data_IF_280837201237
#
_entry.id   IF_280837201237
#
_cell.length_a   1.000
_cell.length_b   1.000
_cell.length_c   1.000
_cell.angle_alpha   90.00
_cell.angle_beta   90.00
_cell.angle_gamma   90.00
#
_symmetry.space_group_name_H-M   'P 1'
#
loop_
_entity.id
_entity.type
_entity.pdbx_description
1 polymer ?
#
# COMPACT_ATOMS: atom_id res chain seq x y z
N UNK A 1 37.48 -15.79 52.50
CA UNK A 1 36.95 -16.25 51.01
C UNK A 1 36.21 -15.00 50.33
N UNK A 2 36.33 -14.71 49.37
CA UNK A 2 35.82 -13.53 48.26
C UNK A 2 34.79 -13.88 47.54
N UNK A 3 33.70 -14.02 47.71
CA UNK A 3 32.67 -13.93 46.76
C UNK A 3 32.14 -13.35 45.63
N UNK A 4 33.09 -13.50 44.56
CA UNK A 4 32.46 -13.19 43.21
C UNK A 4 31.32 -13.03 42.50
N UNK A 5 30.34 -11.76 43.01
CA UNK A 5 28.99 -11.69 42.61
C UNK A 5 28.82 -11.37 40.92
N UNK A 6 28.61 -12.67 40.33
CA UNK A 6 28.57 -12.11 38.55
C UNK A 6 27.03 -11.56 38.56
N UNK A 7 27.33 -10.11 37.70
CA UNK A 7 25.96 -9.83 37.40
C UNK A 7 25.76 -9.95 35.76
N UNK A 8 24.64 -11.05 35.66
CA UNK A 8 24.29 -11.51 34.71
C UNK A 8 23.55 -10.11 33.77
N UNK A 9 23.95 -9.52 32.89
CA UNK A 9 23.29 -8.62 32.21
C UNK A 9 22.31 -9.26 30.82
N UNK A 10 21.29 -9.67 31.48
CA UNK A 10 19.98 -10.12 30.21
C UNK A 10 20.14 -8.61 29.11
N UNK A 11 20.37 -8.64 27.85
CA UNK A 11 20.23 -8.19 26.93
C UNK A 11 18.73 -8.77 26.54
N UNK A 12 17.65 -7.95 27.08
CA UNK A 12 16.50 -8.11 26.24
C UNK A 12 16.45 -7.14 25.16
N UNK A 13 17.01 -7.70 24.06
CA UNK A 13 16.61 -7.42 22.44
C UNK A 13 14.97 -7.64 22.25
N UNK A 14 14.51 -6.44 22.37
CA UNK A 14 12.93 -6.73 21.79
C UNK A 14 13.08 -7.35 20.41
N UNK A 15 12.94 -8.79 20.37
CA UNK A 15 12.47 -9.55 19.50
C UNK A 15 11.10 -8.70 18.90
N UNK A 16 11.39 -8.11 17.62
CA UNK A 16 10.45 -7.32 17.08
C UNK A 16 9.77 -8.56 16.16
N UNK A 17 8.94 -9.49 16.77
CA UNK A 17 8.61 -10.72 15.43
C UNK A 17 8.15 -10.29 13.88
N UNK A 18 9.37 -10.64 13.52
CA UNK A 18 9.27 -10.90 11.84
C UNK A 18 7.62 -11.49 11.59
N UNK A 19 7.31 -10.57 10.79
CA UNK A 19 5.73 -10.43 9.58
C UNK A 19 6.13 -11.94 9.06
N UNK A 20 5.18 -12.90 8.97
CA UNK A 20 5.18 -14.05 8.43
C UNK A 20 4.06 -14.26 7.46
N UNK A 21 4.02 -14.11 6.15
CA UNK A 21 3.12 -14.79 5.44
C UNK A 21 2.69 -16.02 5.48
N UNK A 22 1.18 -16.38 5.59
CA UNK A 22 0.49 -17.18 6.04
C UNK A 22 -0.05 -17.59 4.86
N UNK A 23 -0.89 -18.29 4.93
CA UNK A 23 -1.95 -19.09 3.60
C UNK A 23 -3.27 -18.25 4.31
N UNK A 24 -3.45 -18.32 5.65
CA UNK A 24 -4.64 -18.14 6.30
C UNK A 24 -4.79 -16.18 6.09
N UNK A 25 -3.85 -15.73 6.45
CA UNK A 25 -3.45 -14.58 6.17
C UNK A 25 -4.13 -13.88 5.14
N UNK A 26 -2.89 -14.34 3.92
CA UNK A 26 -2.53 -13.92 2.83
C UNK A 26 -2.71 -14.36 1.45
N UNK A 27 -3.68 -15.29 1.62
CA UNK A 27 -4.10 -15.92 0.25
C UNK A 27 -5.04 -15.49 -0.42
N UNK A 28 -5.43 -15.01 -1.40
CA UNK A 28 -6.70 -14.31 -1.90
C UNK A 28 -7.88 -15.12 -1.51
N UNK A 29 -9.16 -14.57 -1.48
CA UNK A 29 -10.32 -15.00 -1.49
C UNK A 29 -11.19 -14.39 -2.51
N UNK A 30 -11.79 -15.33 -3.46
CA UNK A 30 -12.97 -15.11 -3.93
C UNK A 30 -13.89 -14.86 -3.28
N UNK A 31 -14.28 -12.91 -4.05
CA UNK A 31 -15.32 -12.29 -3.40
C UNK A 31 -14.51 -10.82 -2.87
N UNK A 32 -13.49 -11.11 -2.24
CA UNK A 32 -12.88 -10.24 -2.01
C UNK A 32 -12.36 -9.22 -3.24
N UNK A 33 -12.17 -7.36 -2.53
CA UNK A 33 -11.57 -6.72 -3.21
C UNK A 33 -11.02 -5.60 -2.49
N UNK A 34 -9.55 -5.55 -3.13
CA UNK A 34 -8.52 -4.80 -2.89
C UNK A 34 -8.76 -3.75 -3.33
N UNK A 35 -9.09 -2.41 -2.14
CA UNK A 35 -9.41 -0.80 -2.74
C UNK A 35 -8.08 -0.20 -3.43
N UNK A 36 -7.32 -0.43 -4.53
CA UNK A 36 -5.77 0.02 -4.95
C UNK A 36 -5.98 1.38 -5.61
N UNK A 37 -5.65 2.36 -5.28
CA UNK A 37 -5.14 2.77 -6.19
C UNK A 37 -3.98 3.20 -7.54
N UNK A 38 -3.69 3.93 -8.26
CA UNK A 38 -2.74 3.40 -9.18
C UNK A 38 -1.95 4.68 -8.25
N UNK A 39 -0.15 4.79 -8.33
CA UNK A 39 0.60 5.49 -7.69
C UNK A 39 1.52 6.47 -8.71
N UNK A 40 1.44 7.82 -8.30
CA UNK A 40 2.09 8.53 -9.47
C UNK A 40 3.70 8.88 -8.41
N UNK A 41 4.67 9.03 -8.93
CA UNK A 41 5.80 8.83 -9.15
C UNK A 41 6.79 7.53 -8.92
N UNK A 42 7.98 7.44 -8.93
CA UNK A 42 8.65 6.63 -8.73
C UNK A 42 9.13 5.18 -7.58
N UNK A 43 8.69 4.44 -7.76
CA UNK A 43 8.65 3.47 -6.37
C UNK A 43 10.20 3.42 -6.07
N UNK A 44 10.54 3.41 -4.81
CA UNK A 44 11.82 3.20 -4.29
C UNK A 44 12.18 2.06 -3.70
N UNK A 45 12.53 1.34 -5.01
CA UNK A 45 13.16 -0.52 -4.30
C UNK A 45 13.99 -0.65 -3.71
N UNK A 46 15.20 0.60 -3.48
CA UNK A 46 16.89 -0.01 -3.35
C UNK A 46 16.95 -0.43 -2.37
N UNK A 47 15.96 -0.19 -0.98
CA UNK A 47 16.46 -1.13 0.50
C UNK A 47 16.39 -2.47 0.45
N UNK A 48 17.40 -2.98 0.80
CA UNK A 48 17.47 -4.55 1.04
C UNK A 48 17.65 -4.77 2.38
N UNK A 49 17.43 -6.15 2.76
CA UNK A 49 17.79 -6.29 3.83
C UNK A 49 17.08 -6.50 5.70
N UNK A 50 17.96 -6.47 6.34
CA UNK A 50 16.97 -6.81 7.90
C UNK A 50 17.16 -4.85 8.29
N UNK A 51 15.53 -4.43 9.03
CA UNK A 51 15.45 -3.34 9.38
C UNK A 51 15.60 -2.39 8.43
N UNK A 52 15.49 -1.93 7.63
CA UNK A 52 15.45 -1.09 6.91
C UNK A 52 14.03 -0.39 6.53
N UNK A 53 14.60 1.46 6.03
CA UNK A 53 13.31 1.61 5.70
C UNK A 53 13.05 2.40 4.13
N UNK A 54 11.93 1.42 3.99
CA UNK A 54 11.38 1.88 2.18
C UNK A 54 11.13 3.28 2.10
N UNK A 55 11.97 3.90 1.80
CA UNK A 55 11.29 5.63 1.94
C UNK A 55 10.52 6.11 0.06
N UNK A 56 9.34 5.76 0.43
CA UNK A 56 8.08 6.30 -0.35
C UNK A 56 7.46 7.52 -0.12
N UNK A 57 7.76 8.44 0.39
CA UNK A 57 6.94 9.61 1.08
C UNK A 57 6.72 10.75 -0.06
N UNK A 58 7.18 10.00 -1.09
CA UNK A 58 7.08 11.50 -2.55
C UNK A 58 5.77 10.93 -3.16
N UNK A 59 5.70 9.59 -3.17
CA UNK A 59 4.25 9.05 -3.78
C UNK A 59 3.11 9.60 -3.71
N UNK A 60 2.38 9.58 -4.70
CA UNK A 60 1.08 10.79 -4.63
C UNK A 60 -0.12 9.19 -5.34
N UNK A 61 -1.45 9.38 -4.37
CA UNK A 61 -2.58 8.38 -4.81
C UNK A 61 -2.76 9.08 -6.28
N UNK A 62 -3.03 8.17 -7.43
CA UNK A 62 -3.63 8.31 -8.10
C UNK A 62 -5.35 8.14 -8.68
N UNK A 63 -5.41 7.15 -10.02
CA UNK A 63 -7.13 7.04 -10.27
C UNK A 63 -7.34 5.69 -9.03
N UNK A 64 -8.22 5.53 -8.95
CA UNK A 64 -9.22 4.28 -8.40
C UNK A 64 -8.50 2.82 -9.65
N UNK A 65 -7.96 2.33 -8.56
CA UNK A 65 -7.39 0.59 -9.83
C UNK A 65 -7.65 -0.93 -8.62
N UNK A 66 -9.32 -1.20 -8.07
CA UNK A 66 -9.24 -1.70 -7.56
C UNK A 66 -9.07 -3.07 -7.86
N UNK A 67 -8.58 -4.20 -7.18
CA UNK A 67 -8.24 -6.05 -7.66
C UNK A 67 -9.21 -6.48 -7.01
N UNK A 68 -10.01 -7.10 -7.79
CA UNK A 68 -10.86 -8.33 -7.59
C UNK A 68 -10.80 -9.27 -7.70
N UNK A 69 -11.16 -10.19 -7.10
CA UNK A 69 -10.81 -11.58 -6.74
C UNK A 69 -11.89 -12.12 -7.06
N UNK A 70 -11.96 -13.30 -7.68
CA UNK A 70 -13.16 -14.25 -7.99
C UNK A 70 -13.51 -15.44 -8.30
N UNK A 71 -14.01 -16.29 -8.53
CA UNK A 71 -13.81 -17.96 -9.16
C UNK A 71 -14.03 -17.61 -10.59
N UNK A 72 -13.19 -18.88 -10.99
CA UNK A 72 -12.95 -18.34 -12.50
C UNK A 72 -14.24 -19.55 -13.08
N UNK A 73 -15.01 -19.45 -14.25
CA UNK A 73 -15.97 -19.41 -15.27
C UNK A 73 -15.06 -20.94 -15.26
N UNK A 74 -16.47 -21.62 -16.06
CA UNK A 74 -16.23 -22.92 -16.41
C UNK A 74 -15.12 -23.15 -18.00
N UNK A 75 -15.47 -21.79 -18.17
CA UNK A 75 -14.61 -21.40 -19.92
C UNK A 75 -13.61 -21.16 -19.42
N UNK A 76 -13.36 -20.64 -18.18
CA UNK A 76 -11.85 -20.24 -17.82
C UNK A 76 -10.86 -21.28 -17.80
N UNK A 77 -11.45 -21.82 -16.51
CA UNK A 77 -10.91 -23.52 -16.13
C UNK A 77 -10.63 -24.22 -17.24
N UNK A 78 -11.37 -24.32 -18.19
CA UNK A 78 -10.89 -25.47 -19.46
C UNK A 78 -9.85 -24.79 -20.08
N UNK A 79 -9.59 -22.69 -20.11
CA UNK A 79 -8.27 -22.19 -21.12
C UNK A 79 -7.30 -22.39 -19.85
N UNK A 80 -7.10 -22.62 -18.55
CA UNK A 80 -6.21 -22.29 -17.63
C UNK A 80 -6.80 -23.40 -16.09
N UNK A 81 -6.45 -24.79 -17.42
CA UNK A 81 -6.21 -25.54 -16.11
C UNK A 81 -6.42 -25.54 -14.43
N UNK A 82 -7.09 -26.02 -13.84
CA UNK A 82 -6.76 -25.90 -12.29
C UNK A 82 -6.75 -24.43 -11.38
N UNK A 83 -7.27 -23.64 -12.59
CA UNK A 83 -7.57 -22.27 -11.98
C UNK A 83 -8.47 -22.25 -10.49
N UNK A 84 -8.32 -21.83 -9.53
CA UNK A 84 -8.79 -21.81 -8.34
C UNK A 84 -9.29 -20.36 -8.34
N UNK A 85 -8.86 -19.12 -8.47
CA UNK A 85 -8.84 -18.14 -8.08
C UNK A 85 -8.52 -17.13 -9.32
N UNK A 86 -9.47 -16.12 -9.89
CA UNK A 86 -8.92 -15.27 -10.43
C UNK A 86 -8.96 -14.04 -9.88
N UNK A 87 -7.83 -13.33 -10.36
CA UNK A 87 -7.53 -11.60 -10.17
C UNK A 87 -7.94 -10.62 -11.54
N UNK A 88 -8.53 -9.88 -11.19
CA UNK A 88 -8.51 -8.58 -11.98
C UNK A 88 -8.05 -7.33 -11.43
N UNK A 89 -7.37 -6.48 -12.31
CA UNK A 89 -6.72 -5.76 -11.91
C UNK A 89 -6.44 -4.49 -13.22
N UNK A 90 -7.10 -3.25 -13.68
CA UNK A 90 -7.14 -2.70 -14.51
C UNK A 90 -7.80 -3.94 -16.04
N UNK A 91 -6.72 -4.13 -17.03
CA UNK A 91 -6.95 -4.87 -17.86
C UNK A 91 -6.20 -5.88 -17.86
N UNK A 92 -5.64 -6.46 -16.42
CA UNK A 92 -4.99 -7.14 -16.28
C UNK A 92 -5.76 -8.51 -15.69
N UNK A 93 -5.83 -9.50 -15.73
CA UNK A 93 -5.98 -10.82 -15.67
C UNK A 93 -5.26 -11.76 -15.09
N UNK A 94 -5.30 -12.34 -14.17
CA UNK A 94 -4.51 -13.49 -13.04
C UNK A 94 -5.31 -15.36 -12.99
N UNK A 95 -4.78 -16.10 -13.25
CA UNK A 95 -5.46 -16.76 -13.11
C UNK A 95 -5.14 -17.49 -11.69
N UNK A 96 -5.21 -18.05 -10.60
CA UNK A 96 -4.01 -19.21 -9.94
C UNK A 96 -4.93 -20.20 -9.25
N UNK A 97 -3.79 -20.97 -9.24
CA UNK A 97 -4.35 -22.34 -8.70
C UNK A 97 -3.48 -22.64 -7.09
N UNK A 98 -4.42 -22.17 -5.58
CA UNK A 98 -4.63 -22.45 -4.77
C UNK A 98 -4.14 -23.59 -4.46
N UNK A 99 -3.35 -24.21 -3.90
CA UNK A 99 -3.25 -25.41 -3.08
C UNK A 99 -3.21 -25.28 -1.39
N UNK A 100 -2.85 -26.38 -0.66
CA UNK A 100 -2.56 -26.13 0.88
C UNK A 100 -1.64 -25.26 1.01
N UNK A 101 -0.06 -25.40 0.52
CA UNK A 101 0.88 -24.34 0.69
C UNK A 101 1.49 -23.41 -0.09
N UNK A 102 0.89 -23.64 -1.56
CA UNK A 102 0.99 -22.53 -2.77
C UNK A 102 0.33 -22.22 -3.02
N UNK A 103 0.52 -21.21 -4.38
CA UNK A 103 -0.33 -20.04 -4.75
C UNK A 103 0.45 -20.29 -6.15
N UNK A 104 0.01 -20.91 -7.22
CA UNK A 104 0.52 -20.86 -8.49
C UNK A 104 0.12 -20.43 -9.47
N UNK A 105 0.87 -19.93 -10.60
CA UNK A 105 -0.03 -18.82 -11.62
C UNK A 105 -0.34 -20.10 -12.69
N UNK A 106 -1.40 -20.28 -13.46
CA UNK A 106 -1.77 -20.84 -15.04
C UNK A 106 -2.10 -20.61 -15.81
N UNK A 107 -2.35 -18.95 -15.85
CA UNK A 107 -2.64 -17.95 -16.79
C UNK A 107 -2.29 -16.64 -16.36
N UNK A 108 -2.17 -15.49 -17.52
CA UNK A 108 -2.30 -14.22 -17.42
C UNK A 108 -2.29 -13.91 -18.84
N UNK A 109 -3.43 -12.86 -19.10
CA UNK A 109 -4.45 -12.05 -19.96
C UNK A 109 -3.94 -10.67 -19.36
N UNK A 110 -3.23 -10.26 -20.31
CA UNK A 110 -3.03 -8.54 -20.70
C UNK A 110 -3.47 -8.00 -21.93
N UNK A 111 -3.23 -6.70 -21.99
CA UNK A 111 -3.17 -6.15 -23.47
C UNK A 111 -2.40 -6.54 -24.76
N UNK A 112 -0.83 -7.10 -23.81
CA UNK A 112 -0.01 -7.49 -25.22
C UNK A 112 -0.34 -8.68 -25.36
N UNK A 113 -0.26 -9.58 -24.33
CA UNK A 113 -0.57 -10.85 -24.37
C UNK A 113 -2.04 -11.96 -23.61
N UNK A 114 -1.47 -12.74 -24.05
CA UNK A 114 -2.33 -13.77 -23.17
C UNK A 114 -1.09 -15.41 -23.01
N UNK A 115 -0.85 -15.55 -21.60
CA UNK A 115 0.52 -16.69 -21.58
C UNK A 115 -0.54 -17.59 -20.79
N UNK A 116 -0.22 -19.34 -21.09
CA UNK A 116 -1.29 -19.89 -20.37
C UNK A 116 0.06 -20.85 -20.31
N UNK A 117 0.32 -21.16 -18.82
CA UNK A 117 0.90 -22.03 -18.13
C UNK A 117 0.77 -23.49 -18.13
N UNK A 118 -0.32 -24.10 -19.08
CA UNK A 118 -1.33 -25.37 -18.91
C UNK A 118 0.04 -26.43 -19.07
N UNK A 119 1.45 -26.25 -19.06
CA UNK A 119 2.20 -27.42 -19.68
C UNK A 119 2.98 -27.40 -17.81
N UNK A 120 3.32 -26.40 -17.32
CA UNK A 120 4.29 -26.15 -15.65
C UNK A 120 3.73 -25.13 -15.63
N UNK A 121 2.81 -25.00 -14.64
CA UNK A 121 2.98 -23.88 -13.32
C UNK A 121 3.88 -23.25 -13.14
N UNK A 122 3.55 -21.97 -12.97
CA UNK A 122 4.65 -21.59 -12.22
C UNK A 122 4.41 -21.27 -10.68
N UNK A 123 5.12 -21.33 -9.84
CA UNK A 123 4.90 -20.90 -8.31
C UNK A 123 4.96 -19.30 -8.12
N UNK A 124 4.21 -18.93 -7.73
CA UNK A 124 4.08 -17.30 -7.16
C UNK A 124 4.50 -17.05 -5.97
N UNK A 125 3.84 -18.23 -4.65
CA UNK A 125 3.77 -18.04 -3.55
C UNK A 125 3.85 -18.66 -2.79
N UNK A 126 5.10 -19.51 -1.80
CA UNK A 126 4.99 -20.54 -0.99
C UNK A 126 4.75 -20.07 0.69
N UNK A 127 3.63 -20.81 1.10
CA UNK A 127 3.12 -20.83 2.78
C UNK A 127 4.19 -21.77 3.77
N UNK A 128 4.47 -20.70 4.81
CA UNK A 128 4.68 -19.68 4.60
C UNK A 128 5.61 -19.10 4.38
N UNK A 129 6.27 -17.72 4.26
CA UNK A 129 7.24 -16.89 3.59
C UNK A 129 7.37 -15.75 4.83
N UNK A 130 8.64 -15.94 4.97
CA UNK A 130 9.43 -15.61 5.96
C UNK A 130 10.48 -14.45 5.66
N UNK A 131 11.52 -13.58 6.33
CA UNK A 131 12.54 -12.64 5.69
C UNK A 131 13.80 -13.35 5.21
N UNK A 132 14.05 -13.57 3.92
CA UNK A 132 15.29 -14.54 3.48
C UNK A 132 14.95 -16.03 2.96
N UNK A 133 13.45 -16.49 2.90
CA UNK A 133 12.77 -17.33 2.12
C UNK A 133 13.23 -16.97 0.62
N UNK A 134 13.67 -17.73 -0.01
CA UNK A 134 14.01 -17.63 -1.54
C UNK A 134 13.45 -19.30 -1.89
N UNK A 135 12.92 -18.99 -3.23
CA UNK A 135 12.17 -19.88 -3.94
C UNK A 135 12.39 -19.97 -5.29
N UNK A 136 12.67 -20.47 -6.18
CA UNK A 136 12.85 -20.72 -7.81
C UNK A 136 12.05 -22.06 -8.21
N UNK A 137 10.82 -21.44 -8.78
CA UNK A 137 10.18 -22.84 -9.86
C UNK A 137 10.60 -22.76 -11.00
N UNK A 138 10.52 -23.59 -12.06
CA UNK A 138 10.20 -23.72 -13.36
C UNK A 138 8.85 -23.67 -13.77
N UNK A 139 8.63 -22.59 -14.93
CA UNK A 139 7.35 -22.49 -15.95
C UNK A 139 7.19 -22.73 -17.22
N UNK A 140 6.69 -23.10 -18.16
CA UNK A 140 6.17 -23.58 -19.58
C UNK A 140 4.94 -23.33 -19.64
N UNK A 141 4.66 -22.64 -21.24
CA UNK A 141 3.63 -22.74 -21.23
C UNK A 141 3.73 -22.13 -22.97
N UNK A 142 2.77 -21.69 -23.26
CA UNK A 142 2.38 -20.92 -24.70
C UNK A 142 1.78 -19.67 -24.30
N UNK A 143 2.17 -18.63 -25.30
CA UNK A 143 1.95 -17.73 -25.56
C UNK A 143 0.96 -16.84 -26.82
N UNK A 144 0.28 -15.90 -26.73
CA UNK A 144 -0.34 -15.56 -27.61
C UNK A 144 -0.70 -14.12 -27.97
N UNK A 145 -0.50 -13.45 -28.89
CA UNK A 145 -0.69 -11.40 -28.76
C UNK A 145 -1.31 -11.63 -29.99
N UNK A 146 -1.53 -10.24 -30.29
CA UNK A 146 -1.65 -9.54 -31.70
C UNK A 146 -1.13 -9.57 -32.74
N UNK A 147 0.63 -9.83 -32.51
CA UNK A 147 1.37 -9.93 -33.53
C UNK A 147 2.27 -11.39 -33.71
N UNK A 148 2.08 -12.62 -32.37
CA UNK A 148 2.90 -13.36 -32.48
C UNK A 148 2.24 -14.65 -31.40
N UNK A 149 2.74 -15.84 -31.76
CA UNK A 149 2.04 -16.93 -30.70
C UNK A 149 3.02 -17.70 -30.65
N UNK A 150 3.20 -18.81 -30.00
CA UNK A 150 4.27 -19.63 -29.72
C UNK A 150 4.44 -20.24 -28.24
N UNK A 151 5.69 -20.48 -27.68
CA UNK A 151 5.88 -21.26 -26.48
C UNK A 151 6.65 -20.33 -25.36
N UNK A 152 6.96 -20.35 -23.99
CA UNK A 152 7.52 -19.63 -23.84
C UNK A 152 8.13 -20.91 -22.46
N UNK A 153 9.24 -20.85 -21.62
CA UNK A 153 9.71 -21.52 -20.71
C UNK A 153 10.68 -21.07 -20.08
N UNK A 154 11.15 -20.90 -18.61
CA UNK A 154 12.00 -20.08 -18.21
C UNK A 154 11.46 -20.64 -16.47
N UNK A 155 11.78 -19.24 -15.87
CA UNK A 155 11.93 -19.51 -14.06
C UNK A 155 10.97 -18.17 -13.73
N UNK A 156 10.46 -19.10 -12.45
CA UNK A 156 9.80 -17.87 -11.36
C UNK A 156 10.59 -17.77 -10.41
N UNK A 157 11.10 -16.61 -9.67
CA UNK A 157 11.28 -16.31 -8.22
C UNK A 157 10.55 -15.57 -7.57
N UNK A 158 10.76 -16.31 -6.50
CA UNK A 158 10.19 -15.69 -4.98
C UNK A 158 10.95 -15.33 -4.05
N UNK A 159 11.45 -13.74 -3.36
CA UNK A 159 12.46 -13.84 -2.45
C UNK A 159 12.26 -12.30 -1.97
N UNK A 160 11.68 -12.92 -0.45
CA UNK A 160 11.47 -12.20 0.75
C UNK A 160 12.92 -11.48 1.25
N UNK A 161 13.35 -10.35 0.42
CA UNK A 161 14.90 -9.63 0.32
C UNK A 161 14.55 -8.38 1.19
N UNK A 162 13.81 -8.10 1.96
CA UNK A 162 13.85 -7.33 2.86
C UNK A 162 12.66 -6.65 4.12
N UNK A 163 12.71 -6.68 5.19
CA UNK A 163 11.88 -6.11 6.11
C UNK A 163 11.96 -5.16 6.71
N UNK A 164 11.37 -4.15 7.05
CA UNK A 164 11.60 -3.08 8.49
C UNK A 164 9.96 -2.21 8.03
N UNK A 165 10.40 -0.99 7.87
CA UNK A 165 9.81 0.63 7.86
C UNK A 165 9.28 0.64 6.80
N UNK A 166 7.81 0.83 5.77
CA UNK A 166 7.42 1.26 4.79
C UNK A 166 6.95 2.74 5.14
N UNK A 167 7.44 3.96 4.39
CA UNK A 167 6.80 5.13 4.39
C UNK A 167 6.28 5.53 2.96
N UNK A 168 5.13 5.62 3.10
CA UNK A 168 4.20 5.80 1.57
C UNK A 168 3.44 7.33 1.87
N UNK A 169 3.42 8.13 0.72
CA UNK A 169 3.34 9.08 1.58
C UNK A 169 3.29 9.82 2.85
N UNK A 170 2.33 10.66 4.13
CA UNK A 170 2.33 10.77 4.97
C UNK A 170 2.25 9.83 5.67
N UNK A 171 1.82 8.23 5.49
CA UNK A 171 2.07 7.53 6.41
C UNK A 171 3.24 6.45 6.82
N UNK A 172 3.54 5.96 8.08
CA UNK A 172 4.41 4.57 8.04
C UNK A 172 3.91 3.73 8.63
N UNK A 173 4.30 2.64 8.18
CA UNK A 173 4.05 0.89 8.07
C UNK A 173 4.81 0.57 9.00
N UNK A 174 5.77 0.03 10.17
CA UNK A 174 6.31 -0.59 11.03
C UNK A 174 5.80 -2.22 10.30
N UNK A 175 6.83 -2.91 10.63
CA UNK A 175 7.25 -4.49 10.62
C UNK A 175 6.53 -4.67 9.41
N UNK A 176 6.98 -4.18 8.26
CA UNK A 176 6.71 -4.74 6.72
C UNK A 176 7.46 -5.55 6.00
N UNK A 177 6.82 -6.71 5.54
CA UNK A 177 8.36 -7.87 4.27
C UNK A 177 7.71 -7.08 3.25
N UNK A 178 9.09 -6.90 2.53
CA UNK A 178 8.80 -6.82 1.00
C UNK A 178 9.12 -8.13 0.05
N UNK A 179 8.22 -8.76 -0.62
CA UNK A 179 8.67 -9.82 -1.10
C UNK A 179 8.93 -9.16 -2.86
N UNK A 180 9.68 -9.67 -3.43
CA UNK A 180 10.24 -9.76 -5.10
C UNK A 180 9.78 -10.82 -5.13
N UNK A 181 9.29 -10.53 -6.31
CA UNK A 181 8.49 -11.65 -7.38
C UNK A 181 9.55 -11.58 -8.41
N UNK A 182 9.90 -12.62 -9.39
CA UNK A 182 10.53 -12.78 -10.84
C UNK A 182 9.78 -13.22 -11.69
N UNK A 183 10.03 -12.98 -12.89
CA UNK A 183 9.99 -13.57 -14.38
C UNK A 183 11.13 -13.78 -15.23
N UNK A 184 11.24 -14.40 -16.01
CA UNK A 184 12.43 -14.31 -16.85
C UNK A 184 12.22 -15.88 -17.80
N UNK A 185 11.36 -15.57 -18.82
CA UNK A 185 11.36 -16.84 -20.11
C UNK A 185 11.50 -16.11 -21.40
N UNK A 186 12.60 -17.29 -21.67
CA UNK A 186 12.82 -17.59 -23.24
C UNK A 186 11.15 -17.18 -23.92
N UNK A 187 11.12 -17.08 -25.22
CA UNK A 187 10.20 -17.06 -25.39
C UNK A 187 10.44 -17.77 -27.48
N UNK A 188 9.74 -18.64 -27.67
CA UNK A 188 10.39 -19.65 -28.83
C UNK A 188 9.01 -19.45 -29.63
N UNK A 189 9.23 -19.85 -31.16
CA UNK A 189 8.38 -20.05 -32.34
C UNK A 189 7.09 -20.83 -32.09
N UNK A 190 6.13 -21.14 -32.74
CA UNK A 190 5.12 -22.39 -32.54
C UNK A 190 5.47 -23.24 -33.03
N UNK A 191 6.94 -23.45 -34.09
CA UNK A 191 7.36 -24.60 -34.83
C UNK A 191 8.42 -24.83 -33.87
N UNK A 192 8.80 -24.67 -32.84
CA UNK A 192 10.11 -24.85 -31.64
C UNK A 192 9.14 -25.65 -30.93
N UNK A 193 8.55 -26.87 -30.93
CA UNK A 193 8.49 -27.56 -29.74
C UNK A 193 9.26 -28.35 -28.86
N UNK A 194 10.84 -28.13 -29.50
CA UNK A 194 12.11 -29.01 -28.69
C UNK A 194 12.20 -27.38 -27.64
N UNK A 195 12.36 -26.04 -28.13
CA UNK A 195 12.34 -24.86 -26.81
C UNK A 195 13.86 -24.81 -27.24
N UNK A 196 14.83 -25.17 -28.44
CA UNK A 196 16.25 -24.87 -28.90
C UNK A 196 16.92 -23.65 -29.06
N UNK A 197 15.66 -22.87 -29.87
CA UNK A 197 16.07 -21.73 -30.74
C UNK A 197 15.19 -20.94 -30.18
N UNK A 198 15.54 -19.44 -29.41
CA UNK A 198 14.96 -18.84 -28.66
C UNK A 198 14.81 -17.91 -29.45
N UNK A 199 13.04 -16.86 -29.83
CA UNK A 199 13.55 -15.68 -30.73
C UNK A 199 12.80 -14.71 -30.02
N UNK A 200 12.70 -14.49 -28.63
CA UNK A 200 12.95 -13.38 -27.53
C UNK A 200 13.00 -13.75 -26.37
N UNK A 201 12.93 -12.72 -25.44
CA UNK A 201 12.87 -12.77 -24.14
C UNK A 201 11.29 -11.81 -23.58
N UNK A 202 10.90 -12.46 -22.38
CA UNK A 202 10.08 -11.98 -21.10
C UNK A 202 10.53 -11.58 -20.03
N UNK A 203 10.68 -10.35 -19.42
CA UNK A 203 11.03 -10.12 -18.40
C UNK A 203 10.05 -9.72 -17.23
N UNK A 204 10.10 -10.07 -15.80
CA UNK A 204 9.39 -9.71 -15.06
C UNK A 204 9.16 -8.76 -13.51
N UNK A 205 9.39 -8.14 -13.31
CA UNK A 205 9.72 -7.92 -11.47
C UNK A 205 8.67 -7.44 -11.27
N UNK A 206 8.18 -8.05 -9.86
CA UNK A 206 7.13 -7.20 -8.43
C UNK A 206 7.88 -6.84 -7.33
N UNK A 207 8.03 -5.61 -6.90
CA UNK A 207 8.01 -5.57 -5.89
C UNK A 207 7.03 -5.77 -4.59
N UNK A 208 6.52 -6.84 -3.93
CA UNK A 208 5.05 -6.26 -2.72
C UNK A 208 5.34 -6.21 -1.32
N UNK A 209 4.80 -5.36 -0.66
CA UNK A 209 5.55 -4.51 0.64
C UNK A 209 3.82 -5.19 1.53
N UNK A 210 3.95 -6.42 2.35
CA UNK A 210 2.93 -6.79 3.12
C UNK A 210 3.61 -6.33 4.57
N UNK A 211 2.19 -6.17 5.39
CA UNK A 211 2.05 -6.32 6.76
C UNK A 211 1.44 -7.10 7.69
N UNK A 212 1.38 -7.38 8.78
CA UNK A 212 0.42 -8.21 9.42
C UNK A 212 -0.78 -7.86 9.67
N UNK A 213 -1.34 -6.61 9.43
CA UNK A 213 -2.94 -6.75 9.55
C UNK A 213 -3.74 -6.74 8.41
N UNK A 214 -2.98 -6.52 7.31
CA UNK A 214 -3.85 -6.50 5.73
C UNK A 214 -3.51 -8.18 5.06
N UNK A 215 -4.58 -8.29 4.41
CA UNK A 215 -4.19 -9.91 3.83
C UNK A 215 -3.53 -9.36 2.46
N UNK A 216 -3.83 -8.09 1.52
CA UNK A 216 -2.87 -7.36 0.45
C UNK A 216 -1.99 -6.60 0.71
N UNK A 217 -0.92 -7.10 -0.24
CA UNK A 217 0.37 -6.01 -0.17
C UNK A 217 -0.55 -4.27 -0.10
N UNK A 218 0.64 -3.37 0.68
CA UNK A 218 0.26 -1.82 0.73
C UNK A 218 0.57 -1.09 -0.21
N UNK A 219 1.40 -1.86 -0.91
CA UNK A 219 1.93 -0.93 -2.70
C UNK A 219 2.90 -2.46 -2.70
N UNK A 220 2.56 -2.60 -4.46
CA UNK A 220 3.31 -3.27 -5.28
C UNK A 220 3.52 -2.37 -6.45
N UNK A 221 4.84 -2.71 -6.63
CA UNK A 221 5.44 -1.91 -8.09
C UNK A 221 5.84 -2.96 -9.15
N UNK A 222 5.44 -3.03 -10.46
CA UNK A 222 5.76 -3.89 -11.47
C UNK A 222 6.68 -3.26 -12.41
N UNK A 223 8.08 -4.21 -12.82
CA UNK A 223 8.11 -3.08 -14.11
C UNK A 223 8.64 -4.84 -15.09
N UNK A 224 8.38 -4.80 -16.28
CA UNK A 224 8.42 -6.18 -17.36
C UNK A 224 9.11 -5.25 -18.70
N UNK A 225 9.49 -6.06 -19.24
CA UNK A 225 10.13 -6.14 -20.75
C UNK A 225 9.45 -7.38 -21.44
N UNK A 226 8.97 -7.14 -22.78
CA UNK A 226 9.31 -7.72 -23.61
C UNK A 226 9.97 -7.49 -24.84
N UNK A 227 11.31 -8.71 -25.19
CA UNK A 227 11.76 -8.39 -26.32
C UNK A 227 11.82 -9.32 -27.65
N UNK A 228 11.44 -9.24 -28.77
CA UNK A 228 11.43 -10.05 -29.61
C UNK A 228 12.16 -9.72 -31.07
N UNK A 229 13.61 -9.32 -31.21
CA UNK A 229 14.67 -8.83 -32.48
C UNK A 229 14.12 -8.80 -33.47
N UNK A 230 13.74 -9.89 -33.74
CA UNK A 230 13.31 -10.74 -35.10
C UNK A 230 11.74 -9.87 -35.89
N UNK A 231 11.29 -9.35 -34.62
CA UNK A 231 9.88 -8.41 -34.81
C UNK A 231 9.84 -6.40 -34.98
N UNK A 232 11.50 -6.39 -34.20
CA UNK A 232 11.90 -5.25 -33.68
C UNK A 232 10.53 -4.84 -32.24
N UNK A 233 10.46 -5.83 -32.03
CA UNK A 233 9.69 -5.66 -30.73
C UNK A 233 10.83 -5.58 -29.56
N UNK A 234 10.61 -4.27 -28.83
CA UNK A 234 11.54 -3.89 -27.51
C UNK A 234 10.18 -3.59 -26.72
N UNK A 235 9.49 -3.33 -25.66
CA UNK A 235 8.64 -2.62 -25.16
C UNK A 235 8.78 -3.03 -23.37
N UNK A 236 8.78 -2.09 -23.01
CA UNK A 236 8.84 -1.87 -21.02
C UNK A 236 7.93 -1.18 -20.76
N UNK A 237 7.26 -2.02 -19.39
CA UNK A 237 5.84 -1.35 -18.82
C UNK A 237 6.43 -1.16 -17.18
N UNK A 238 5.87 -0.38 -16.79
CA UNK A 238 6.21 0.17 -15.41
C UNK A 238 4.44 0.36 -15.00
N UNK A 239 4.32 -0.12 -13.89
CA UNK A 239 3.18 0.36 -12.94
C UNK A 239 3.24 0.30 -11.51
N UNK A 240 2.88 0.79 -10.85
CA UNK A 240 2.56 0.68 -9.18
C UNK A 240 1.12 0.84 -9.06
N UNK A 241 0.62 0.36 -7.77
CA UNK A 241 -0.54 0.39 -7.06
C UNK A 241 -0.16 0.42 -5.58
N UNK A 242 -1.54 0.83 -4.84
CA UNK A 242 -1.09 0.95 -3.34
C UNK A 242 -2.66 0.41 -3.05
N UNK A 243 -3.43 0.40 -1.64
CA UNK A 243 -4.46 0.27 -0.57
C UNK A 243 -4.47 1.35 -0.68
N UNK A 244 -5.76 2.08 -0.69
CA UNK A 244 -6.30 3.46 -0.99
C UNK A 244 -6.42 4.38 0.91
N UNK A 245 -5.92 3.23 1.58
CA UNK A 245 -5.76 3.50 2.85
C UNK A 245 -4.49 4.38 3.21
N UNK A 246 -3.32 3.81 2.48
CA UNK A 246 -2.02 3.81 2.81
C UNK A 246 -1.63 5.77 1.92
N UNK A 247 -2.50 6.52 1.49
CA UNK A 247 -3.01 7.59 1.33
C UNK A 247 -3.83 8.67 2.16
N UNK A 248 -4.73 7.44 2.67
CA UNK A 248 -5.62 8.48 3.54
C UNK A 248 -4.97 9.00 4.86
N UNK A 249 -4.46 10.41 4.56
CA UNK A 249 -4.18 11.16 5.67
C UNK A 249 -5.20 10.73 6.89
N UNK A 250 -4.73 10.48 7.98
CA UNK A 250 -5.43 11.17 9.56
C UNK A 250 -5.12 12.74 8.94
N UNK A 251 -5.59 13.29 8.80
CA UNK A 251 -5.04 14.73 9.72
C UNK A 251 -4.73 14.31 10.67
N UNK A 252 -3.20 13.79 10.64
CA UNK A 252 -2.15 14.42 11.74
C UNK A 252 -2.29 15.57 11.99
N UNK A 253 -2.54 15.99 12.93
CA UNK A 253 -2.35 16.98 13.58
C UNK A 253 -0.86 17.65 13.40
N UNK A 254 -0.73 18.15 11.67
CA UNK A 254 -0.33 19.34 11.38
C UNK A 254 0.16 19.94 12.80
N UNK A 255 1.02 19.67 13.69
CA UNK A 255 1.66 20.19 15.03
C UNK A 255 0.35 21.46 15.43
N UNK A 256 -0.64 21.23 15.54
CA UNK A 256 -1.45 22.36 16.21
C UNK A 256 -1.44 23.49 16.60
N UNK A 257 -0.43 24.49 15.73
CA UNK A 257 -0.08 25.66 17.04
C UNK A 257 -1.07 25.43 17.58
N UNK A 258 -1.05 25.45 18.91
CA UNK A 258 -2.08 25.03 19.91
C UNK A 258 -2.83 26.55 20.19
N UNK A 259 -3.83 26.70 19.33
CA UNK A 259 -5.20 27.99 19.47
C UNK A 259 -5.71 27.28 20.99
N UNK A 260 -5.04 28.24 21.53
CA UNK A 260 -5.84 28.20 22.92
C UNK A 260 -6.71 29.58 23.72
N UNK A 261 -7.29 29.32 24.29
CA UNK A 261 -8.24 30.27 24.88
C UNK A 261 -7.60 30.43 25.96
N UNK A 262 -7.82 31.87 26.62
CA UNK A 262 -7.73 32.20 28.12
C UNK A 262 -8.43 33.64 28.49
N UNK A 263 -8.58 33.55 30.20
CA UNK A 263 -8.88 32.38 30.76
C UNK A 263 -9.81 31.40 30.53
N UNK A 264 -10.33 30.39 30.84
CA UNK A 264 -10.54 29.53 31.10
C UNK A 264 -10.74 28.54 32.16
N UNK A 265 -11.79 28.45 33.11
CA UNK A 265 -13.14 29.41 33.22
C UNK A 265 -13.02 31.36 32.79
N UNK A 266 -13.50 31.87 32.00
CA UNK A 266 -13.63 33.21 32.01
C UNK A 266 -14.97 33.89 32.90
N UNK A 267 -14.60 34.96 32.90
CA UNK A 267 -15.44 36.33 33.44
C UNK A 267 -16.07 36.98 32.75
N UNK A 268 -15.30 37.81 32.31
CA UNK A 268 -15.81 39.45 31.38
C UNK A 268 -14.64 39.32 30.11
N UNK A 269 -13.30 38.42 29.83
CA UNK A 269 -13.48 38.61 28.24
C UNK A 269 -12.63 36.97 28.37
N UNK A 270 -12.40 36.89 27.09
CA UNK A 270 -11.56 35.56 26.56
C UNK A 270 -10.42 36.63 25.14
N UNK A 271 -9.35 36.05 26.05
CA UNK A 271 -8.01 36.15 25.06
C UNK A 271 -7.41 35.22 23.79
N UNK A 272 -6.66 34.97 23.39
CA UNK A 272 -6.24 34.27 22.48
C UNK A 272 -4.89 33.72 22.42
N UNK A 273 -3.63 32.93 22.28
CA UNK A 273 -3.18 32.26 22.66
C UNK A 273 -2.65 31.30 20.82
N UNK A 274 -1.53 31.53 20.74
CA UNK A 274 -1.11 30.78 19.24
C UNK A 274 -1.31 31.65 18.17
N UNK A 275 -1.31 31.80 17.09
CA UNK A 275 -0.85 32.25 15.52
C UNK A 275 -2.53 32.56 15.33
N UNK A 276 -2.56 33.98 15.74
CA UNK A 276 -3.84 34.22 15.59
C UNK A 276 -4.15 35.55 14.93
N UNK A 277 -3.05 35.71 13.98
CA UNK A 277 -2.52 37.11 12.76
C UNK A 277 -3.83 36.65 11.48
N UNK A 278 -4.42 35.63 11.43
CA UNK A 278 -5.13 35.71 10.52
C UNK A 278 -5.99 35.66 10.60
N UNK A 279 -7.03 35.29 12.16
CA UNK A 279 -8.23 35.15 12.27
C UNK A 279 -9.25 36.64 12.58
N UNK A 280 -9.87 36.70 11.99
CA UNK A 280 -10.73 37.76 11.65
C UNK A 280 -11.38 38.27 12.76
N UNK A 281 -12.63 37.14 12.95
CA UNK A 281 -13.72 37.16 13.37
C UNK A 281 -13.76 35.77 14.28
N UNK A 282 -14.41 36.41 15.84
CA UNK A 282 -14.80 35.24 16.74
C UNK A 282 -16.27 35.22 16.78
N UNK A 283 -16.94 33.77 16.63
CA UNK A 283 -18.26 33.56 17.25
C UNK A 283 -18.61 33.18 17.79
N UNK A 284 -19.41 33.09 18.71
CA UNK A 284 -19.69 32.39 20.62
C UNK A 284 -21.08 31.58 20.15
N UNK A 285 -21.33 30.03 20.39
CA UNK A 285 -22.67 29.53 20.28
C UNK A 285 -22.67 28.90 21.59
N UNK A 286 -24.04 29.08 21.68
CA UNK A 286 -24.49 27.63 22.89
C UNK A 286 -23.73 26.09 22.94
N UNK A 287 -24.40 25.74 23.62
CA UNK A 287 -23.91 23.91 23.96
C UNK A 287 -24.91 23.45 22.44
N UNK A 288 -25.99 23.82 22.69
CA UNK A 288 -26.84 23.42 21.52
C UNK A 288 -26.84 24.07 19.60
N UNK A 289 -25.62 24.93 19.79
CA UNK A 289 -25.57 25.45 18.27
C UNK A 289 -26.13 26.80 17.66
N UNK A 290 -26.87 27.19 18.97
CA UNK A 290 -27.32 28.44 18.70
C UNK A 290 -26.13 29.24 18.68
N UNK A 291 -26.34 30.41 17.51
CA UNK A 291 -25.37 31.45 17.68
C UNK A 291 -26.25 32.83 19.10
N UNK A 292 -25.09 32.95 19.35
CA UNK A 292 -25.53 34.01 20.83
C UNK A 292 -24.96 35.40 20.53
N UNK A 293 -23.39 35.12 19.72
CA UNK A 293 -22.37 36.57 19.18
C UNK A 293 -21.58 36.47 18.80
N UNK A 294 -21.35 37.63 17.94
CA UNK A 294 -20.86 37.80 16.89
C UNK A 294 -19.13 39.28 17.22
N UNK A 295 -18.17 38.88 17.42
CA UNK A 295 -16.86 39.96 17.24
C UNK A 295 -16.04 40.19 16.27
N UNK A 296 -15.42 41.29 15.89
CA UNK A 296 -14.06 40.92 15.63
C UNK A 296 -12.98 40.92 16.77
N UNK A 297 -11.81 40.46 15.88
CA UNK A 297 -10.57 40.09 17.28
C UNK A 297 -9.49 41.33 16.94
N UNK A 298 -10.08 42.24 16.75
CA UNK A 298 -8.84 43.48 15.69
C UNK A 298 -8.11 43.68 17.59
N UNK A 299 -9.10 43.94 18.47
CA UNK A 299 -8.39 43.58 20.00
C UNK A 299 -7.32 43.09 20.51
N UNK A 300 -7.61 41.73 19.88
CA UNK A 300 -6.80 40.46 20.42
C UNK A 300 -8.24 39.24 21.27
N UNK A 301 -8.97 40.14 21.89
CA UNK A 301 -9.94 39.77 22.82
C UNK A 301 -11.26 40.04 22.41
N UNK A 302 -11.79 39.06 23.11
CA UNK A 302 -13.72 38.92 23.28
C UNK A 302 -14.40 38.87 24.07
N UNK A 303 -15.15 40.38 24.25
CA UNK A 303 -15.49 40.39 25.50
C UNK A 303 -16.87 39.48 25.90
N UNK A 304 -17.64 39.19 26.83
CA UNK A 304 -18.13 38.83 27.18
C UNK A 304 -19.42 38.42 28.61
N UNK A 305 -18.37 39.46 29.37
CA UNK A 305 -19.24 39.76 30.47
C UNK A 305 -20.78 39.70 30.46
N UNK A 306 -21.45 40.08 29.58
CA UNK A 306 -23.10 40.15 29.29
C UNK A 306 -23.35 38.32 28.98
N UNK A 307 -22.97 37.32 29.08
CA UNK A 307 -22.90 36.46 28.83
C UNK A 307 -23.63 35.52 30.43
N UNK A 308 -24.48 34.96 30.48
CA UNK A 308 -24.93 34.02 31.01
C UNK A 308 -24.06 32.91 31.66
N UNK A 309 -23.58 32.92 32.86
CA UNK A 309 -23.12 31.20 33.29
C UNK A 309 -22.86 30.04 32.84
N UNK A 310 -22.38 29.66 31.68
CA UNK A 310 -23.15 28.48 31.13
C UNK A 310 -21.31 27.84 30.56
N UNK A 311 -21.45 26.72 29.36
CA UNK A 311 -20.56 26.73 28.75
C UNK A 311 -20.73 26.87 27.36
N UNK A 312 -19.69 27.40 26.33
CA UNK A 312 -20.14 28.25 25.14
C UNK A 312 -19.15 27.37 24.26
N UNK A 313 -18.57 27.16 22.89
CA UNK A 313 -18.33 26.99 21.90
C UNK A 313 -18.01 28.63 21.65
N UNK A 314 -16.39 28.73 21.50
CA UNK A 314 -15.84 30.19 20.53
C UNK A 314 -15.34 29.47 19.11
N UNK A 315 -15.39 30.36 18.17
CA UNK A 315 -14.94 29.61 16.65
C UNK A 315 -14.34 30.87 16.34
N UNK A 316 -13.23 31.00 15.52
CA UNK A 316 -12.63 32.00 15.20
C UNK A 316 -12.44 31.30 13.70
N UNK A 317 -12.58 32.92 12.62
CA UNK A 317 -12.44 32.38 11.29
C UNK A 317 -11.72 33.64 10.86
N UNK A 318 -11.15 33.87 9.54
CA UNK A 318 -10.37 34.60 8.48
C UNK A 318 -10.12 33.95 7.05
N UNK A 319 -9.61 35.12 6.79
CA UNK A 319 -9.60 35.38 5.60
C UNK A 319 -8.34 34.03 4.78
N UNK A 320 -8.23 32.96 4.46
CA UNK A 320 -7.16 32.16 4.52
C UNK A 320 -6.65 31.87 5.98
N UNK A 321 -7.64 31.23 6.89
CA UNK A 321 -7.52 30.49 7.95
C UNK A 321 -8.40 29.39 8.46
N UNK A 322 -7.88 28.31 8.51
CA UNK A 322 -8.98 26.99 8.26
C UNK A 322 -9.81 27.57 10.07
N UNK A 323 -10.85 27.57 9.93
CA UNK A 323 -11.85 27.79 11.16
C UNK A 323 -11.36 26.40 12.46
N UNK A 324 -11.38 27.17 13.32
CA UNK A 324 -10.95 26.90 14.91
C UNK A 324 -12.22 26.78 15.87
N UNK A 325 -12.24 25.86 16.64
CA UNK A 325 -13.45 25.90 17.64
C UNK A 325 -12.95 25.26 18.93
N UNK A 326 -13.48 26.39 20.44
CA UNK A 326 -12.92 26.19 21.38
C UNK A 326 -13.80 26.13 22.51
N UNK A 327 -13.92 25.24 23.43
CA UNK A 327 -14.96 25.23 24.07
C UNK A 327 -14.27 25.90 25.47
N UNK A 328 -15.60 27.12 25.89
CA UNK A 328 -15.40 27.43 27.40
C UNK A 328 -16.43 27.53 28.21
N UNK A 329 -16.08 27.89 29.45
CA UNK A 329 -16.86 28.20 30.88
C UNK A 329 -16.85 29.70 31.37
N UNK A 330 -18.01 29.97 31.20
CA UNK A 330 -18.37 31.30 31.30
C UNK A 330 -18.65 31.21 32.85
N UNK A 331 -18.02 32.00 33.91
CA UNK A 331 -18.31 32.42 35.10
C UNK A 331 -19.39 33.41 35.75
#
# INVERSE_FOLDING_TARGET
MKTSLLFLLGISGALSAQITLTKAANDPLSGDTANNYTVTGTVNNSATGANVTFSNASLIQGTASPTVYSTPSAAEITTFPGSTIKMASGATTIFYKASATKLEITGVINPEATLNFSVDNGTYMNYPTVFNVNQTDNARGNFTSSVANGFFSGTMGTLADAHGTLIIGSRTYTNVLRVKFTQNFNLYSPFDAGLTNPIGTFTNTAYSYYDGSHRYALLTSTSGNISVPLLGINQSTSSAVALGETFLATADNAKKENFTIYPNPAQDFIGFKGNTGNYTTATIYSLDGKLIKTSDLKSGKVEISELPTANYFIQVSGKDAKTETVKFIKK
#
